data_IF_696622308926
#
_entry.id   IF_696622308926
#
_cell.length_a   1.000
_cell.length_b   1.000
_cell.length_c   1.000
_cell.angle_alpha   90.00
_cell.angle_beta   90.00
_cell.angle_gamma   90.00
#
_symmetry.space_group_name_H-M   'P 1'
#
loop_
_entity.id
_entity.type
_entity.pdbx_description
1 polymer ?
#
# COMPACT_ATOMS: atom_id res chain seq x y z
N UNK A 1 12.89 4.43 -6.87
CA UNK A 1 12.11 3.20 -6.72
C UNK A 1 10.86 3.24 -6.87
N UNK A 2 9.75 2.01 -7.45
CA UNK A 2 8.65 1.73 -7.61
C UNK A 2 8.05 1.36 -6.00
N UNK A 3 7.09 1.70 -5.84
CA UNK A 3 6.15 0.74 -4.41
C UNK A 3 5.65 -0.52 -5.52
N UNK A 4 5.54 -1.48 -4.53
CA UNK A 4 5.09 -2.68 -4.89
C UNK A 4 3.61 -3.36 -4.60
N UNK A 5 3.31 -2.79 -3.25
CA UNK A 5 2.10 -2.49 -2.80
C UNK A 5 1.78 -1.45 -2.51
N UNK A 6 0.19 -1.15 -3.19
CA UNK A 6 -0.56 0.30 -2.74
C UNK A 6 -1.60 0.43 -2.87
N UNK A 7 -1.98 0.50 -1.36
CA UNK A 7 -3.62 -0.30 -0.97
C UNK A 7 -4.16 -0.09 0.22
N UNK A 8 -5.49 0.36 0.53
CA UNK A 8 -6.09 -0.67 1.84
C UNK A 8 -5.79 -2.16 1.82
N UNK A 9 -5.65 -2.39 2.89
CA UNK A 9 -5.21 -4.10 3.44
C UNK A 9 -6.33 -4.60 3.86
N UNK A 10 -6.70 -5.69 3.45
CA UNK A 10 -7.73 -6.79 4.32
C UNK A 10 -7.94 -7.06 5.69
N UNK A 11 -7.75 -6.54 6.72
CA UNK A 11 -8.11 -7.42 8.01
C UNK A 11 -8.96 -8.87 7.97
N UNK A 12 -10.14 -8.23 7.57
CA UNK A 12 -10.72 -9.64 6.98
C UNK A 12 -11.45 -9.78 5.37
N UNK A 13 -10.90 -10.94 4.81
CA UNK A 13 -12.10 -10.85 3.66
C UNK A 13 -13.07 -10.66 3.82
N UNK A 14 -13.92 -10.31 2.55
CA UNK A 14 -14.81 -10.61 1.83
C UNK A 14 -15.85 -11.84 2.13
N UNK A 15 -16.52 -12.13 2.53
CA UNK A 15 -17.43 -13.42 2.83
C UNK A 15 -18.27 -13.78 0.92
N UNK A 16 -18.23 -14.71 0.24
CA UNK A 16 -19.40 -14.91 -0.55
C UNK A 16 -20.35 -16.37 -0.62
N UNK A 17 -21.45 -16.13 -1.08
CA UNK A 17 -22.61 -16.67 -0.77
C UNK A 17 -21.92 -17.88 -2.04
N UNK A 18 -22.68 -18.84 -2.56
CA UNK A 18 -22.50 -19.96 -3.45
C UNK A 18 -22.52 -19.11 -4.60
N UNK A 19 -23.35 -18.35 -4.82
CA UNK A 19 -23.98 -17.51 -6.24
C UNK A 19 -22.77 -16.24 -5.98
N UNK A 20 -21.23 -16.43 -5.55
CA UNK A 20 -20.61 -15.70 -5.41
C UNK A 20 -21.05 -13.91 -5.22
N UNK A 21 -21.76 -14.08 -4.44
CA UNK A 21 -22.14 -12.65 -4.22
C UNK A 21 -21.81 -12.34 -3.06
N UNK A 22 -21.42 -11.18 -2.48
CA UNK A 22 -20.76 -10.46 -1.04
C UNK A 22 -22.18 -10.81 -0.03
N UNK A 23 -21.83 -11.42 1.02
CA UNK A 23 -22.96 -11.75 1.98
C UNK A 23 -22.27 -10.55 3.31
N UNK A 24 -21.18 -10.50 3.00
CA UNK A 24 -20.18 -10.13 4.71
C UNK A 24 -18.58 -9.36 3.68
N UNK A 25 -18.99 -7.83 3.78
CA UNK A 25 -18.17 -7.45 3.55
C UNK A 25 -16.88 -7.32 3.81
N UNK A 26 -15.25 -7.28 3.13
CA UNK A 26 -14.40 -6.91 3.96
C UNK A 26 -14.31 -5.81 4.39
N UNK A 27 -13.32 -6.07 5.59
CA UNK A 27 -12.80 -5.22 6.64
C UNK A 27 -11.72 -5.31 6.77
N UNK A 28 -11.12 -3.68 6.12
CA UNK A 28 -10.25 -3.12 5.99
C UNK A 28 -9.06 -2.33 6.98
N UNK A 29 -8.05 -3.00 7.11
CA UNK A 29 -6.63 -2.10 7.97
C UNK A 29 -7.12 -0.56 7.69
N UNK A 30 -7.29 0.88 8.77
CA UNK A 30 -7.08 2.34 8.88
C UNK A 30 -5.63 2.31 7.42
N UNK A 31 -6.29 3.27 7.31
CA UNK A 31 -5.08 3.91 6.21
C UNK A 31 -4.67 3.38 4.80
N UNK A 32 -3.97 4.12 4.26
CA UNK A 32 -3.39 3.89 2.97
C UNK A 32 -2.16 3.53 2.75
N UNK A 33 -1.73 1.77 2.51
CA UNK A 33 -0.01 1.30 2.90
C UNK A 33 0.72 1.27 1.77
N UNK A 34 2.28 1.04 2.11
CA UNK A 34 2.62 1.46 0.95
C UNK A 34 3.90 0.26 1.29
N UNK A 35 4.34 -0.52 0.69
CA UNK A 35 5.65 -1.54 0.89
C UNK A 35 6.86 -0.80 0.02
N UNK A 36 8.30 -1.00 0.21
CA UNK A 36 9.31 -0.78 -0.33
C UNK A 36 10.34 -1.68 0.43
N UNK A 37 10.84 -2.17 -0.95
CA UNK A 37 12.33 -3.47 -0.46
C UNK A 37 13.56 -2.67 0.25
N UNK A 38 13.57 -1.38 0.34
CA UNK A 38 14.58 -0.65 1.92
C UNK A 38 13.58 0.57 1.94
N UNK A 39 14.11 1.20 2.48
CA UNK A 39 13.92 2.55 3.47
C UNK A 39 13.56 3.45 2.52
N UNK A 40 12.94 4.43 2.63
CA UNK A 40 12.73 5.48 1.71
C UNK A 40 13.08 7.02 2.42
N UNK A 41 14.19 7.42 2.55
CA UNK A 41 14.12 8.69 3.47
C UNK A 41 12.82 9.72 3.54
N UNK A 42 12.98 10.11 2.38
CA UNK A 42 11.58 10.89 2.18
C UNK A 42 10.42 10.89 3.24
N UNK A 43 10.26 9.45 3.05
CA UNK A 43 8.68 8.85 3.54
C UNK A 43 8.73 8.21 4.95
N UNK A 44 9.83 8.63 5.53
CA UNK A 44 10.89 8.05 7.21
C UNK A 44 9.48 8.01 8.46
N UNK A 45 8.92 9.80 8.17
CA UNK A 45 7.92 9.92 8.79
C UNK A 45 6.68 9.21 8.98
N UNK A 46 6.20 8.73 7.68
CA UNK A 46 5.18 7.94 7.54
C UNK A 46 5.70 6.45 7.74
N UNK A 47 6.91 5.88 8.03
CA UNK A 47 7.46 4.63 8.42
C UNK A 47 6.36 4.00 9.41
N UNK A 48 6.37 2.73 9.19
CA UNK A 48 5.15 2.32 10.52
C UNK A 48 6.50 1.61 11.57
N UNK A 49 5.82 2.41 12.90
CA UNK A 49 6.81 1.65 14.21
C UNK A 49 5.58 1.52 15.34
N UNK A 50 6.30 0.14 15.54
CA UNK A 50 6.88 -1.22 15.09
C UNK A 50 7.13 -1.40 13.59
N UNK A 51 7.39 -2.11 12.78
CA UNK A 51 7.23 -2.62 11.27
C UNK A 51 6.34 -3.83 11.66
N UNK A 52 5.62 -4.09 10.82
CA UNK A 52 4.73 -5.19 11.01
C UNK A 52 5.38 -6.58 10.75
N UNK A 53 4.95 -7.12 11.97
CA UNK A 53 5.78 -8.66 12.07
C UNK A 53 5.58 -9.79 10.84
N UNK A 54 4.08 -9.71 10.40
CA UNK A 54 3.99 -10.55 9.25
C UNK A 54 3.43 -9.63 8.11
N UNK A 55 4.44 -8.91 7.29
CA UNK A 55 4.37 -7.94 6.07
C UNK A 55 3.17 -8.41 5.09
N UNK A 56 2.26 -7.96 4.47
CA UNK A 56 1.89 -8.35 3.54
C UNK A 56 2.29 -8.59 2.19
N UNK A 57 3.64 -8.58 1.74
CA UNK A 57 4.29 -8.71 1.00
C UNK A 57 5.64 -9.37 1.25
N UNK A 58 6.21 -9.79 1.24
CA UNK A 58 7.63 -10.75 1.48
C UNK A 58 8.42 -10.63 -0.38
N UNK A 59 9.00 -9.92 -0.24
CA UNK A 59 10.22 -9.80 -1.34
C UNK A 59 10.83 -11.13 -2.23
N UNK A 60 11.30 -11.53 -2.78
CA UNK A 60 12.30 -12.59 -3.29
C UNK A 60 13.30 -12.76 -2.74
N UNK A 61 13.38 -14.00 -1.99
CA UNK A 61 14.84 -14.39 -0.97
C UNK A 61 14.52 -13.38 0.34
N UNK A 62 13.12 -13.77 0.83
CA UNK A 62 12.56 -13.54 2.38
C UNK A 62 12.89 -12.14 2.86
N UNK A 63 13.21 -11.28 2.05
CA UNK A 63 13.49 -10.13 2.54
C UNK A 63 11.60 -8.97 2.85
N UNK A 64 11.95 -8.92 4.37
CA UNK A 64 10.87 -7.96 4.75
C UNK A 64 11.00 -6.66 4.19
N UNK A 65 10.08 -6.09 3.88
CA UNK A 65 9.40 -4.94 3.47
C UNK A 65 9.73 -4.09 4.75
N UNK A 66 9.68 -2.32 4.23
CA UNK A 66 9.54 -1.68 4.52
C UNK A 66 8.05 -1.03 4.96
N UNK A 67 7.44 -1.07 5.62
CA UNK A 67 5.97 -0.61 5.38
C UNK A 67 5.63 1.05 5.97
N UNK A 68 5.10 1.88 5.32
CA UNK A 68 4.62 2.75 5.19
C UNK A 68 3.17 3.03 5.64
N UNK A 69 2.38 4.03 5.89
CA UNK A 69 1.33 4.23 6.09
C UNK A 69 1.22 6.04 6.52
N UNK A 70 -0.19 5.91 5.53
CA UNK A 70 -0.87 6.88 5.14
C UNK A 70 -1.97 7.36 5.65
N UNK A 71 -2.76 8.35 6.08
CA UNK A 71 -4.49 8.26 6.30
C UNK A 71 -5.37 7.90 5.36
N UNK A 72 -5.01 8.41 3.58
CA UNK A 72 -5.77 8.22 2.71
C UNK A 72 -4.54 7.47 1.17
N UNK A 73 -5.28 7.56 0.27
CA UNK A 73 -4.72 7.57 -1.34
C UNK A 73 -3.92 8.95 -1.31
N UNK A 74 -5.25 10.18 -1.11
CA UNK A 74 -4.71 11.20 -1.45
C UNK A 74 -3.40 12.18 -0.81
N UNK A 75 -3.68 11.48 0.67
CA UNK A 75 -1.80 11.92 0.86
C UNK A 75 -0.75 11.28 0.65
N UNK A 76 -0.96 9.53 0.59
CA UNK A 76 0.00 9.19 -0.34
C UNK A 76 0.56 9.93 -1.51
N UNK A 77 -0.58 10.01 -2.84
CA UNK A 77 -0.37 10.58 -4.09
C UNK A 77 0.44 12.18 -3.90
N UNK A 78 0.20 12.89 -2.54
CA UNK A 78 0.32 14.38 -2.66
C UNK A 78 2.52 14.03 -2.38
N UNK A 79 2.42 12.92 -1.13
CA UNK A 79 4.18 12.95 -0.40
C UNK A 79 4.74 12.00 -1.63
N UNK A 80 4.94 10.86 -2.42
CA UNK A 80 4.74 10.07 -3.63
C UNK A 80 6.09 10.47 -4.20
N UNK A 81 7.08 10.49 -3.93
CA UNK A 81 8.12 11.28 -4.11
C UNK A 81 9.03 10.62 -6.02
N UNK A 82 8.17 9.82 -6.17
CA UNK A 82 7.89 9.06 -7.45
C UNK A 82 6.98 9.32 -8.68
N UNK A 83 6.19 10.14 -8.19
CA UNK A 83 4.83 10.56 -9.02
C UNK A 83 6.01 11.32 -10.17
N UNK A 84 5.90 10.71 -11.33
CA UNK A 84 6.25 11.35 -12.27
C UNK A 84 5.78 12.62 -13.22
N UNK A 85 5.67 14.02 -12.62
CA UNK A 85 5.03 15.13 -13.70
C UNK A 85 5.57 14.39 -14.94
N UNK A 86 4.65 13.71 -16.06
CA UNK A 86 3.80 14.10 -17.20
C UNK A 86 3.57 12.70 -17.60
N UNK A 87 1.92 12.99 -17.82
CA UNK A 87 0.75 12.84 -18.54
C UNK A 87 0.34 13.61 -19.66
N UNK A 88 0.89 14.84 -19.49
CA UNK A 88 -0.39 16.16 -20.33
C UNK A 88 0.58 15.96 -21.41
N UNK A 89 1.49 15.66 -21.88
CA UNK A 89 2.17 15.39 -23.20
C UNK A 89 1.57 14.34 -24.13
N UNK A 90 0.91 13.67 -24.29
CA UNK A 90 0.49 12.37 -24.82
C UNK A 90 -1.08 12.54 -25.89
N UNK A 91 -1.02 14.13 -25.74
CA UNK A 91 -2.11 14.11 -26.41
C UNK A 91 -2.44 15.66 -27.40
N UNK A 92 -0.74 15.90 -27.57
CA UNK A 92 -0.66 17.27 -28.82
C UNK A 92 -0.95 16.94 -29.95
#
# INVERSE_FOLDING_TARGET
MKPDVIGKIPEQTATFNEQREVVEPAIYKDGWHVNFAQEVPELIDYKCDPQPETPYRVYQGGISPVCYKFEDKAEWERVNPFKTEDESHLWG
#
